data_IF_651800324381
#
_entry.id   IF_651800324381
#
_cell.length_a   1.000
_cell.length_b   1.000
_cell.length_c   1.000
_cell.angle_alpha   90.00
_cell.angle_beta   90.00
_cell.angle_gamma   90.00
#
_symmetry.space_group_name_H-M   'P 1'
#
loop_
_entity.id
_entity.type
_entity.pdbx_description
1 polymer ?
#
# COMPACT_ATOMS: atom_id res chain seq x y z
N UNK A 1 -13.46 15.90 9.38
CA UNK A 1 -13.85 14.59 9.45
C UNK A 1 -13.12 14.06 10.09
N UNK A 2 -13.01 13.72 10.49
CA UNK A 2 -12.69 12.97 10.88
C UNK A 2 -12.42 11.76 10.62
N UNK A 3 -12.01 11.24 10.68
CA UNK A 3 -11.18 10.29 10.35
C UNK A 3 -11.37 9.29 10.88
N UNK A 4 -11.57 8.34 10.95
CA UNK A 4 -11.64 7.55 11.49
C UNK A 4 -11.12 6.95 12.48
N UNK A 5 -10.68 6.57 12.61
CA UNK A 5 -10.09 6.47 13.39
C UNK A 5 -9.90 5.07 13.72
N UNK A 6 -10.18 4.80 14.22
CA UNK A 6 -10.07 3.01 14.69
C UNK A 6 -9.45 3.14 14.19
N UNK A 7 -8.27 2.59 14.66
CA UNK A 7 -6.84 1.59 14.31
C UNK A 7 -6.75 2.42 13.22
N UNK A 8 -6.29 2.30 11.71
CA UNK A 8 -6.15 3.22 10.82
C UNK A 8 -6.51 3.94 10.08
N UNK A 9 -6.07 5.14 9.66
CA UNK A 9 -6.53 5.96 8.55
C UNK A 9 -7.02 5.05 8.07
N UNK A 10 -8.42 5.89 7.90
CA UNK A 10 -8.68 5.83 6.13
C UNK A 10 -8.70 6.79 4.82
N UNK A 11 -8.04 6.73 3.89
CA UNK A 11 -7.91 7.34 2.76
C UNK A 11 -8.65 7.18 2.02
N UNK A 12 -9.51 7.58 1.28
CA UNK A 12 -10.09 7.80 0.04
C UNK A 12 -8.77 7.17 -1.25
N UNK A 13 -8.98 6.12 -2.13
CA UNK A 13 -8.03 6.15 -2.93
C UNK A 13 -7.52 6.93 -3.82
N UNK A 14 -8.44 8.18 -4.41
CA UNK A 14 -8.01 8.90 -4.97
C UNK A 14 -7.29 10.14 -4.26
N UNK A 15 -7.20 10.11 -3.12
CA UNK A 15 -6.37 10.70 -2.03
C UNK A 15 -4.92 10.43 -2.45
N UNK A 16 -5.04 8.85 -2.01
CA UNK A 16 -3.96 8.46 -1.90
C UNK A 16 -3.25 8.92 -3.18
N UNK A 17 -3.60 8.71 -4.29
CA UNK A 17 -3.43 8.56 -5.75
C UNK A 17 -2.31 10.08 -6.04
N UNK A 18 -3.36 11.43 -5.52
CA UNK A 18 -2.72 12.32 -5.34
C UNK A 18 -1.43 12.44 -4.86
N UNK A 19 -1.45 12.02 -3.95
CA UNK A 19 -0.47 12.12 -3.00
C UNK A 19 1.31 11.44 -3.39
N UNK A 20 0.65 10.23 -3.97
CA UNK A 20 1.46 9.34 -4.51
C UNK A 20 2.36 10.14 -5.64
N UNK A 21 1.62 10.52 -6.75
CA UNK A 21 2.07 11.75 -7.28
C UNK A 21 2.90 12.80 -7.00
N UNK A 22 2.61 13.54 -6.17
CA UNK A 22 3.55 13.95 -5.52
C UNK A 22 4.62 13.35 -5.12
N UNK A 23 4.72 12.38 -4.05
CA UNK A 23 6.09 11.77 -3.63
C UNK A 23 7.02 11.02 -4.86
N UNK A 24 6.52 10.78 -6.25
CA UNK A 24 7.13 9.86 -7.09
C UNK A 24 7.73 11.56 -7.77
N UNK A 25 7.54 12.23 -7.85
CA UNK A 25 8.01 13.47 -8.40
C UNK A 25 9.59 14.15 -7.42
N UNK A 26 9.85 13.59 -6.21
CA UNK A 26 10.37 14.36 -5.62
C UNK A 26 11.80 13.29 -5.13
N UNK A 27 11.69 12.15 -5.64
CA UNK A 27 12.97 11.02 -5.45
C UNK A 27 12.92 10.29 -4.13
N UNK A 28 13.18 9.21 -4.28
CA UNK A 28 12.99 8.50 -3.04
C UNK A 28 14.61 7.47 -3.06
N UNK A 29 14.06 6.47 -1.97
CA UNK A 29 15.57 5.88 -1.41
C UNK A 29 14.82 4.35 -2.17
N UNK A 30 15.11 3.81 -3.07
CA UNK A 30 14.28 2.33 -3.73
C UNK A 30 15.38 0.94 -2.71
N UNK A 31 16.86 1.34 -2.81
CA UNK A 31 17.10 0.70 -1.87
C UNK A 31 17.16 0.55 -0.86
N UNK A 32 16.33 1.08 0.02
CA UNK A 32 15.90 0.85 1.39
C UNK A 32 14.25 0.42 1.38
N UNK A 33 13.77 0.58 0.14
CA UNK A 33 12.26 0.15 0.32
C UNK A 33 12.12 -1.23 -0.27
N UNK A 34 13.27 -1.96 -1.21
CA UNK A 34 13.38 -2.77 -1.43
C UNK A 34 13.71 -3.83 -0.30
N UNK A 35 14.66 -3.34 0.78
CA UNK A 35 14.75 -4.09 1.87
C UNK A 35 13.78 -4.50 2.59
N UNK A 36 12.82 -3.24 2.77
CA UNK A 36 11.49 -3.17 3.71
C UNK A 36 10.30 -4.18 3.10
N UNK A 37 10.58 -4.82 1.74
CA UNK A 37 9.66 -5.28 1.18
C UNK A 37 9.89 -6.86 1.25
N UNK A 38 11.13 -7.09 1.18
CA UNK A 38 11.56 -8.13 1.29
C UNK A 38 10.70 -9.54 2.20
N UNK A 39 10.22 -9.25 3.22
CA UNK A 39 9.59 -10.05 4.22
C UNK A 39 8.61 -10.24 4.00
N UNK A 40 7.91 -9.24 2.99
CA UNK A 40 6.45 -9.81 2.51
C UNK A 40 6.01 -11.08 1.85
N UNK A 41 4.98 -11.60 2.29
CA UNK A 41 4.79 -13.04 1.63
C UNK A 41 4.21 -12.68 -0.08
N UNK A 42 3.90 -13.94 -0.86
CA UNK A 42 3.46 -13.40 -2.09
C UNK A 42 2.48 -12.59 -2.22
N UNK A 43 1.15 -13.21 -1.26
CA UNK A 43 -0.03 -12.59 -1.11
C UNK A 43 -0.27 -10.97 -0.54
N UNK A 44 0.79 -10.81 0.32
CA UNK A 44 0.59 -9.50 0.78
C UNK A 44 1.63 -8.65 -0.58
N UNK A 45 2.58 -8.91 -0.97
CA UNK A 45 3.34 -8.08 -2.06
C UNK A 45 2.08 -7.83 -3.13
N UNK A 46 1.45 -8.51 -3.72
CA UNK A 46 0.36 -8.48 -4.38
C UNK A 46 -0.77 -7.49 -4.37
N UNK A 47 -0.79 -7.46 -3.04
CA UNK A 47 -2.01 -6.49 -2.03
C UNK A 47 -1.30 -5.08 -2.02
N UNK A 48 0.22 -5.10 -1.69
CA UNK A 48 0.74 -3.93 -1.76
C UNK A 48 0.81 -2.98 -3.40
N UNK A 49 1.35 -4.18 -4.12
CA UNK A 49 1.65 -3.52 -5.49
C UNK A 49 -0.24 -2.78 -5.77
N UNK A 50 -1.14 -3.27 -5.72
CA UNK A 50 -2.12 -3.26 -5.98
C UNK A 50 -2.83 -1.69 -4.95
N UNK A 51 -2.55 -1.53 -3.89
CA UNK A 51 -2.43 -0.55 -3.36
C UNK A 51 -1.70 1.13 -3.62
N UNK A 52 -0.71 0.29 -4.22
CA UNK A 52 0.41 1.37 -4.66
C UNK A 52 -0.13 2.00 -5.90
N UNK A 53 -1.21 1.24 -6.53
CA UNK A 53 -1.76 1.68 -7.68
C UNK A 53 -3.18 3.03 -7.13
N UNK A 54 -3.77 3.03 -6.05
CA UNK A 54 -4.36 3.48 -5.54
C UNK A 54 -5.80 2.81 -5.34
N UNK A 55 -5.83 1.65 -5.63
CA UNK A 55 -6.96 0.64 -5.26
C UNK A 55 -7.26 1.05 -3.95
N UNK A 56 -8.71 0.72 -3.93
CA UNK A 56 -9.65 0.65 -2.65
C UNK A 56 -9.40 -0.97 -2.38
N UNK A 57 -9.47 -1.20 -1.04
CA UNK A 57 -9.66 -2.32 -0.65
C UNK A 57 -11.05 -3.76 -1.29
N UNK A 58 -11.84 -3.04 -1.65
CA UNK A 58 -12.85 -3.73 -2.73
C UNK A 58 -12.45 -4.24 -4.12
N UNK A 59 -11.52 -3.09 -4.56
CA UNK A 59 -10.97 -3.27 -5.54
C UNK A 59 -10.00 -4.39 -5.86
N UNK A 60 -9.22 -4.25 -4.51
CA UNK A 60 -8.21 -4.90 -4.66
C UNK A 60 -8.85 -6.17 -4.16
N UNK A 61 -9.80 -6.84 -3.46
CA UNK A 61 -10.32 -7.99 -3.56
C UNK A 61 -10.79 -8.35 -4.37
N UNK A 62 -11.22 -7.66 -5.81
CA UNK A 62 -11.82 -7.73 -6.66
C UNK A 62 -10.86 -8.90 -7.39
N UNK A 63 -9.52 -8.08 -7.43
CA UNK A 63 -8.80 -8.40 -8.24
C UNK A 63 -7.79 -9.59 -8.28
N UNK A 64 -7.82 -9.91 -6.85
CA UNK A 64 -7.46 -11.12 -5.86
C UNK A 64 -7.99 -11.96 -5.13
N UNK A 65 -9.61 -11.76 -5.97
CA UNK A 65 -10.59 -13.15 -5.53
C UNK A 65 -10.23 -13.74 -3.71
N UNK A 66 -10.32 -11.98 -3.19
CA UNK A 66 -10.81 -12.71 -2.08
C UNK A 66 -11.40 -11.19 -1.16
N UNK A 67 -11.79 -11.77 -0.20
CA UNK A 67 -12.90 -10.84 0.37
C UNK A 67 -12.13 -9.34 0.92
N UNK A 68 -13.16 -8.32 1.53
CA UNK A 68 -12.36 -7.18 1.76
C UNK A 68 -11.72 -7.49 3.17
N UNK A 69 -12.36 -8.27 3.99
CA UNK A 69 -11.75 -8.11 5.23
C UNK A 69 -10.40 -9.16 5.03
N UNK A 70 -10.01 -9.75 4.33
CA UNK A 70 -8.86 -10.53 3.65
C UNK A 70 -7.65 -9.53 3.55
N UNK A 71 -8.21 -8.74 2.32
CA UNK A 71 -7.33 -7.54 2.25
C UNK A 71 -6.95 -6.81 3.19
N UNK A 72 -8.13 -6.60 3.93
CA UNK A 72 -7.80 -5.39 5.09
C UNK A 72 -6.29 -6.00 6.36
N UNK A 73 -7.06 -7.18 6.44
CA UNK A 73 -5.78 -7.93 7.15
C UNK A 73 -4.77 -8.09 6.95
N UNK A 74 -4.23 -8.29 5.78
CA UNK A 74 -2.91 -8.40 4.69
C UNK A 74 -2.87 -7.30 4.61
N UNK A 75 -2.91 -5.81 4.52
CA UNK A 75 -2.80 -4.55 4.96
C UNK A 75 -2.17 -4.09 6.16
N UNK A 76 -2.45 -4.69 7.07
CA UNK A 76 -2.68 -4.73 8.33
C UNK A 76 -1.30 -5.02 8.87
N UNK A 77 -1.15 -6.06 8.43
CA UNK A 77 0.45 -6.99 8.20
C UNK A 77 1.18 -6.14 7.58
N UNK A 78 0.99 -6.10 6.33
CA UNK A 78 1.77 -4.99 5.47
C UNK A 78 2.42 -3.97 6.62
N UNK A 79 1.21 -3.17 7.07
CA UNK A 79 2.07 -1.97 7.99
C UNK A 79 2.89 -2.42 8.75
N UNK A 80 2.16 -3.29 9.76
CA UNK A 80 3.15 -3.74 10.49
C UNK A 80 4.81 -4.25 10.37
N UNK A 81 4.96 -5.32 9.03
CA UNK A 81 6.45 -6.13 8.64
C UNK A 81 7.21 -4.29 8.00
N UNK A 82 6.31 -3.51 7.62
CA UNK A 82 7.04 -2.72 6.85
C UNK A 82 7.39 -1.39 7.77
N UNK A 83 6.88 -1.07 8.90
CA UNK A 83 6.82 0.10 9.55
C UNK A 83 6.02 1.38 9.06
N UNK A 84 5.01 0.60 8.30
CA UNK A 84 4.46 2.06 7.57
C UNK A 84 3.51 2.60 8.88
N UNK A 85 3.37 3.61 8.77
CA UNK A 85 2.12 4.30 9.75
C UNK A 85 0.90 3.95 9.25
N UNK A 86 0.37 4.12 7.59
CA UNK A 86 -0.99 4.05 7.11
C UNK A 86 -1.21 3.68 5.76
N UNK A 87 -1.87 3.65 5.46
CA UNK A 87 -1.65 3.08 3.87
C UNK A 87 -1.17 3.86 2.60
N UNK A 88 -0.96 5.27 3.00
CA UNK A 88 -0.45 6.16 2.27
C UNK A 88 1.08 5.62 2.17
N UNK A 89 1.79 5.84 3.35
CA UNK A 89 3.25 5.23 3.28
C UNK A 89 3.78 3.77 2.94
N UNK A 90 2.50 2.96 2.99
CA UNK A 90 2.49 1.75 2.13
C UNK A 90 2.39 2.13 1.07
N UNK A 91 1.51 2.40 0.23
CA UNK A 91 1.57 3.09 -1.10
C UNK A 91 3.32 3.82 -1.57
N UNK A 92 3.50 4.88 -0.82
CA UNK A 92 4.38 4.99 -1.17
C UNK A 92 5.57 4.04 -1.02
N UNK A 93 5.84 3.20 -0.11
CA UNK A 93 6.79 2.20 -0.29
C UNK A 93 6.96 1.21 -1.88
N UNK A 94 5.05 1.06 -2.15
CA UNK A 94 5.16 0.70 -3.47
C UNK A 94 5.85 0.60 -4.29
N UNK A 95 5.86 2.45 -4.60
CA UNK A 95 6.63 3.11 -6.02
C UNK A 95 7.93 2.85 -5.41
N UNK A 96 8.23 3.53 -4.26
CA UNK A 96 9.65 3.12 -4.14
C UNK A 96 10.39 1.77 -4.13
N UNK A 97 9.62 0.52 -4.04
CA UNK A 97 10.31 -0.52 -4.26
C UNK A 97 10.38 -1.07 -6.03
N UNK A 98 9.48 -0.15 -6.48
CA UNK A 98 9.17 -0.59 -7.85
C UNK A 98 8.42 -1.71 -8.07
N UNK A 99 7.31 -2.07 -7.11
CA UNK A 99 6.43 -2.97 -7.71
C UNK A 99 5.65 -2.66 -8.69
N UNK A 100 5.08 -1.40 -8.97
CA UNK A 100 4.09 -0.86 -9.68
C UNK A 100 4.82 -1.35 -11.21
N UNK A 101 5.82 -0.91 -11.29
CA UNK A 101 6.52 -1.22 -12.86
C UNK A 101 7.30 -2.50 -13.15
N UNK A 102 7.18 -3.47 -12.18
CA UNK A 102 7.64 -4.80 -12.96
C UNK A 102 6.52 -5.50 -13.54
N UNK A 103 5.80 -4.83 -14.03
CA UNK A 103 4.76 -5.78 -14.73
C UNK A 103 5.10 -5.88 -15.90
#
# INVERSE_FOLDING_TARGET
MQLAAKGEPVLAPRITRQLLERHVRSGRDTEAALRRTEELTPAERDVLRLLGTGLSNAEIADQLYMSAGTVKAHISRILTRTGCANRVQAAVLAHDAGLLTGC
#
